data_IF_306144479859
#
_entry.id   IF_306144479859
#
_cell.length_a   1.000
_cell.length_b   1.000
_cell.length_c   1.000
_cell.angle_alpha   90.00
_cell.angle_beta   90.00
_cell.angle_gamma   90.00
#
_symmetry.space_group_name_H-M   'P 1'
#
loop_
_entity.id
_entity.type
_entity.pdbx_description
1 polymer ?
#
# COMPACT_ATOMS: atom_id res chain seq x y z
N UNK A 1 -14.12 5.69 1.47
CA UNK A 1 -12.73 5.30 1.66
C UNK A 1 -12.83 3.73 1.68
N UNK A 2 -11.97 2.74 1.14
CA UNK A 2 -11.49 1.43 1.09
C UNK A 2 -10.29 0.75 2.35
N UNK A 3 -10.36 0.06 3.32
CA UNK A 3 -9.52 -0.29 4.36
C UNK A 3 -8.76 -1.43 3.33
N UNK A 4 -8.01 -1.53 2.86
CA UNK A 4 -6.89 -2.30 2.66
C UNK A 4 -5.73 -3.11 3.20
N UNK A 5 -5.57 -4.12 3.49
CA UNK A 5 -4.21 -4.67 4.45
C UNK A 5 -3.39 -5.04 3.34
N UNK A 6 -1.60 -4.41 3.57
CA UNK A 6 -1.13 -4.46 3.25
C UNK A 6 -0.43 -5.60 3.34
N UNK A 7 0.45 -6.91 2.87
CA UNK A 7 1.17 -7.73 3.07
C UNK A 7 2.56 -7.91 1.93
N UNK A 8 3.55 -7.71 2.40
CA UNK A 8 4.85 -7.87 2.09
C UNK A 8 5.63 -7.58 2.78
N UNK A 9 7.15 -7.12 2.27
CA UNK A 9 8.42 -6.96 3.04
C UNK A 9 7.52 -5.00 3.47
N UNK A 10 8.19 -4.99 4.92
CA UNK A 10 7.92 -3.93 5.57
C UNK A 10 8.88 -2.32 4.67
N UNK A 11 8.55 -1.57 4.28
CA UNK A 11 9.27 -0.55 4.22
C UNK A 11 10.04 0.29 5.12
N UNK A 12 10.86 0.70 5.18
CA UNK A 12 11.79 1.67 6.57
C UNK A 12 10.86 2.30 7.08
N UNK A 13 10.01 3.30 5.99
CA UNK A 13 9.89 4.97 6.35
C UNK A 13 7.97 4.36 5.45
N UNK A 14 7.17 3.75 5.57
CA UNK A 14 6.23 3.36 4.22
C UNK A 14 4.92 2.51 4.78
N UNK A 15 4.73 1.33 4.15
CA UNK A 15 3.60 0.29 4.09
C UNK A 15 4.61 -0.43 4.94
N UNK A 16 3.93 -0.96 5.93
CA UNK A 16 4.17 -2.10 6.76
C UNK A 16 3.12 -3.72 7.16
N UNK A 17 3.84 -4.75 6.91
CA UNK A 17 3.26 -5.73 6.47
C UNK A 17 2.35 -6.07 7.78
N UNK A 18 1.19 -6.51 7.61
CA UNK A 18 -0.13 -6.87 8.17
C UNK A 18 -0.62 -5.38 9.01
N UNK A 19 -0.48 -4.33 8.40
CA UNK A 19 -1.05 -3.05 8.53
C UNK A 19 -2.32 -2.38 7.58
N UNK A 20 -3.61 -2.24 8.15
CA UNK A 20 -4.27 -1.62 7.46
C UNK A 20 -4.15 -0.23 7.37
N UNK A 21 -4.18 0.23 6.03
CA UNK A 21 -4.55 1.27 5.77
C UNK A 21 -5.72 2.11 4.96
N UNK A 22 -6.45 3.22 5.06
CA UNK A 22 -7.51 3.72 4.22
C UNK A 22 -6.27 4.36 2.93
N UNK A 23 -7.65 3.83 2.14
CA UNK A 23 -6.90 4.08 0.52
C UNK A 23 -7.89 4.48 -0.44
N UNK A 24 -7.60 5.82 -1.09
CA UNK A 24 -8.26 5.70 -2.15
C UNK A 24 -8.34 5.78 -3.61
N UNK A 25 -8.91 5.26 -4.23
CA UNK A 25 -9.08 4.78 -5.90
C UNK A 25 -8.37 6.07 -6.48
N UNK A 26 -7.57 6.09 -6.79
CA UNK A 26 -7.24 7.37 -7.49
C UNK A 26 -7.19 6.73 -9.51
N UNK A 27 -7.09 6.09 -9.59
CA UNK A 27 -7.15 4.87 -11.46
C UNK A 27 -7.38 3.80 -11.25
N UNK A 28 -7.48 2.63 -12.03
CA UNK A 28 -7.36 1.43 -12.30
C UNK A 28 -6.16 0.72 -11.52
N UNK A 29 -4.97 1.83 -11.93
CA UNK A 29 -3.59 1.10 -11.38
C UNK A 29 -3.28 1.37 -10.36
N UNK A 30 -3.47 2.37 -9.55
CA UNK A 30 -3.01 2.96 -8.22
C UNK A 30 -3.90 3.40 -7.10
N UNK A 31 -3.51 3.17 -6.19
CA UNK A 31 -4.36 3.76 -4.66
C UNK A 31 -3.65 5.26 -4.43
N UNK A 32 -4.33 6.25 -3.50
CA UNK A 32 -3.27 6.76 -2.89
C UNK A 32 -3.55 6.17 -1.32
N UNK A 33 -2.44 6.67 -0.33
CA UNK A 33 -2.91 6.31 0.95
C UNK A 33 -1.45 7.10 1.56
N UNK A 34 -2.06 7.30 2.89
CA UNK A 34 -1.20 7.80 3.49
C UNK A 34 -0.81 7.02 4.63
N UNK A 35 0.64 6.87 4.33
CA UNK A 35 1.67 5.11 5.20
C UNK A 35 2.51 5.68 6.48
N UNK A 36 2.79 4.88 6.47
CA UNK A 36 3.93 5.09 8.61
C UNK A 36 5.00 6.41 8.13
N UNK A 37 5.32 6.93 6.86
CA UNK A 37 5.65 8.38 6.71
C UNK A 37 5.09 9.46 7.21
N UNK A 38 3.67 9.19 7.03
CA UNK A 38 2.68 10.23 7.17
C UNK A 38 2.57 11.24 6.00
N UNK A 39 2.95 10.66 4.99
CA UNK A 39 3.46 11.54 3.64
C UNK A 39 2.11 10.48 3.20
N UNK A 40 1.27 11.27 1.96
CA UNK A 40 0.65 10.56 0.75
C UNK A 40 1.61 10.32 -0.25
N UNK A 41 1.62 8.91 -0.59
CA UNK A 41 1.86 8.01 -1.37
C UNK A 41 0.82 7.80 -2.56
N UNK A 42 1.30 7.20 -3.47
CA UNK A 42 0.72 6.06 -4.55
C UNK A 42 1.03 4.87 -4.80
N UNK A 43 0.30 3.60 -4.42
CA UNK A 43 1.21 2.59 -4.42
C UNK A 43 0.39 1.92 -5.66
N UNK A 44 0.83 0.97 -6.13
CA UNK A 44 -0.04 -0.34 -7.54
C UNK A 44 -1.01 -1.23 -6.37
N UNK A 45 -1.86 -1.02 -7.31
CA UNK A 45 -3.37 -1.90 -6.59
C UNK A 45 -2.02 -3.42 -7.16
N UNK A 46 -1.49 -4.02 -7.73
CA UNK A 46 -1.23 -5.20 -8.13
C UNK A 46 -0.23 -5.57 -6.91
N UNK A 47 1.07 -4.45 -7.29
CA UNK A 47 2.19 -4.43 -6.48
C UNK A 47 2.79 -3.44 -5.71
N UNK A 48 2.10 -2.95 -4.36
CA UNK A 48 2.92 -1.68 -4.10
C UNK A 48 4.13 -2.11 -3.76
N UNK A 49 5.26 -1.16 -4.25
CA UNK A 49 6.46 -0.90 -3.54
C UNK A 49 7.13 0.20 -3.66
N UNK A 50 8.26 0.02 -2.92
CA UNK A 50 8.79 1.52 -3.07
C UNK A 50 9.39 1.94 -4.54
N UNK A 51 9.08 3.25 -5.55
CA UNK A 51 9.46 3.34 -6.31
C UNK A 51 11.15 3.23 -6.24
N UNK A 52 11.61 2.89 -7.30
CA UNK A 52 13.03 2.09 -7.46
C UNK A 52 13.31 0.65 -6.48
N UNK A 53 12.61 0.24 -5.90
CA UNK A 53 12.87 -0.83 -4.96
C UNK A 53 12.42 -2.41 -6.20
N UNK A 54 13.78 -2.44 -6.52
CA UNK A 54 13.62 -3.70 -7.57
C UNK A 54 13.37 -5.04 -6.45
N UNK A 55 12.36 -5.80 -6.74
CA UNK A 55 12.01 -6.86 -6.49
C UNK A 55 11.08 -7.13 -4.77
N UNK A 56 11.19 -5.84 -4.26
CA UNK A 56 10.07 -5.85 -3.04
C UNK A 56 8.95 -6.16 -3.76
N UNK A 57 8.18 -6.75 -3.35
CA UNK A 57 6.33 -7.31 -4.03
C UNK A 57 5.39 -6.86 -2.54
N UNK A 58 4.62 -6.66 -2.79
CA UNK A 58 3.79 -6.63 -1.77
C UNK A 58 2.22 -7.30 -2.74
N UNK A 59 0.73 -7.11 -1.55
CA UNK A 59 -0.24 -7.39 -2.11
C UNK A 59 -1.31 -6.31 -1.06
N UNK A 60 -2.24 -6.29 -1.69
CA UNK A 60 -3.57 -5.68 -0.76
C UNK A 60 -4.71 -7.11 -0.87
N UNK A 61 -5.34 -6.68 0.70
CA UNK A 61 -6.11 -8.00 0.74
C UNK A 61 -7.09 -7.33 1.24
N UNK A 62 -8.10 -6.92 0.62
CA UNK A 62 -9.94 -6.39 1.56
C UNK A 62 -9.85 -7.08 2.49
N UNK A 63 -10.48 -6.58 3.50
CA UNK A 63 -10.62 -7.12 5.04
C UNK A 63 -12.36 -7.23 4.68
N UNK A 64 -13.02 -8.04 4.53
CA UNK A 64 -14.24 -7.96 4.39
C UNK A 64 -14.54 -8.43 6.15
N UNK A 65 -15.90 -7.04 6.11
CA UNK A 65 -16.11 -7.41 7.71
C UNK A 65 -16.56 -8.44 8.43
#
# INVERSE_FOLDING_TARGET
MTRLLYKGSSFANGLTNGKMYEVEDVNQFCVSVIDDSGKQHFYSKVNPCQFGSVGMKGSWSEVSK
#
